data_IF_324871462346
#
_entry.id   IF_324871462346
#
_cell.length_a   1.000
_cell.length_b   1.000
_cell.length_c   1.000
_cell.angle_alpha   90.00
_cell.angle_beta   90.00
_cell.angle_gamma   90.00
#
_symmetry.space_group_name_H-M   'P 1'
#
loop_
_entity.id
_entity.type
_entity.pdbx_description
1 polymer ?
#
# COMPACT_ATOMS: atom_id res chain seq x y z
N UNK A 1 6.25 -17.54 -28.75
CA UNK A 1 5.58 -16.46 -27.39
C UNK A 1 6.54 -16.01 -26.49
N UNK A 2 7.07 -14.94 -26.75
CA UNK A 2 7.93 -14.26 -25.72
C UNK A 2 7.77 -13.42 -24.86
N UNK A 3 6.94 -13.92 -23.39
CA UNK A 3 6.95 -13.63 -22.31
C UNK A 3 7.23 -12.03 -21.99
N UNK A 4 6.82 -10.71 -22.03
CA UNK A 4 7.74 -9.85 -21.82
C UNK A 4 7.28 -9.26 -20.30
N UNK A 5 8.52 -9.29 -19.37
CA UNK A 5 8.20 -8.86 -17.86
C UNK A 5 7.87 -7.58 -18.24
N UNK A 6 6.99 -6.97 -17.68
CA UNK A 6 6.80 -5.41 -17.31
C UNK A 6 7.86 -5.12 -16.23
N UNK A 7 8.94 -5.01 -15.78
CA UNK A 7 9.41 -4.76 -14.61
C UNK A 7 8.88 -3.27 -14.33
N UNK A 8 8.12 -3.71 -13.22
CA UNK A 8 7.86 -2.09 -12.17
C UNK A 8 8.51 -1.62 -11.48
N UNK A 9 9.41 -0.46 -11.73
CA UNK A 9 10.14 0.22 -10.67
C UNK A 9 9.59 0.57 -9.99
N UNK A 10 9.70 0.11 -8.33
CA UNK A 10 9.46 0.91 -7.03
C UNK A 10 10.83 2.11 -6.67
N UNK A 11 9.70 3.46 -6.97
CA UNK A 11 10.65 4.39 -6.32
C UNK A 11 10.39 4.34 -4.84
N UNK A 12 11.59 3.96 -3.87
CA UNK A 12 11.49 4.51 -2.85
C UNK A 12 12.03 5.49 -1.95
N UNK A 13 11.55 6.18 -2.11
CA UNK A 13 11.72 8.02 -1.89
C UNK A 13 11.98 7.25 0.04
N UNK A 14 12.86 7.12 0.55
CA UNK A 14 13.90 7.56 1.83
C UNK A 14 13.50 8.52 2.60
N UNK A 15 12.26 8.61 3.17
CA UNK A 15 12.70 10.53 4.05
C UNK A 15 13.52 10.35 5.28
N UNK A 16 14.83 10.82 5.23
CA UNK A 16 15.80 11.40 6.01
C UNK A 16 15.40 12.38 7.07
N UNK A 17 14.49 11.78 8.26
CA UNK A 17 14.40 13.28 9.13
C UNK A 17 15.71 13.56 10.16
N UNK A 18 16.52 14.64 9.50
CA UNK A 18 17.44 14.89 9.99
C UNK A 18 16.82 16.27 11.23
N UNK A 19 17.28 15.21 12.80
CA UNK A 19 17.26 16.37 14.17
C UNK A 19 18.49 17.43 13.70
N UNK A 20 18.08 18.28 13.95
CA UNK A 20 19.24 19.08 14.03
C UNK A 20 18.86 20.07 15.76
N UNK A 21 19.59 19.04 16.39
CA UNK A 21 19.68 19.92 17.74
C UNK A 21 20.66 20.90 18.29
N UNK A 22 19.79 22.24 17.84
CA UNK A 22 20.77 23.69 18.84
C UNK A 22 20.88 23.60 19.91
N UNK A 23 22.03 23.55 20.33
CA UNK A 23 22.30 23.65 21.87
C UNK A 23 23.06 25.69 21.59
N UNK A 24 22.28 26.36 22.40
CA UNK A 24 23.05 27.54 22.65
C UNK A 24 23.75 27.88 23.69
N UNK A 25 24.96 28.28 23.79
CA UNK A 25 25.24 28.12 25.19
C UNK A 25 26.35 29.96 24.54
N UNK A 26 25.88 30.45 25.99
CA UNK A 26 26.60 31.87 26.05
C UNK A 26 28.21 31.96 26.23
N UNK A 27 28.59 32.18 26.29
CA UNK A 27 30.26 32.85 26.61
C UNK A 27 30.05 33.82 27.34
N UNK A 28 31.02 34.35 28.29
CA UNK A 28 31.50 35.47 28.93
C UNK A 28 32.81 35.83 28.50
N UNK A 29 32.90 37.12 27.83
CA UNK A 29 34.14 37.56 27.92
C UNK A 29 34.91 37.90 28.54
N UNK A 30 36.24 37.35 28.68
CA UNK A 30 37.17 38.42 29.65
C UNK A 30 38.99 38.69 29.11
N UNK A 31 39.36 39.63 28.79
CA UNK A 31 40.35 40.19 28.33
C UNK A 31 41.57 39.97 29.23
N UNK A 32 42.64 40.02 28.60
CA UNK A 32 44.06 40.48 28.73
C UNK A 32 45.32 40.19 28.02
N UNK A 33 45.77 40.86 27.54
CA UNK A 33 46.98 41.50 27.44
C UNK A 33 48.54 40.42 27.14
N UNK A 34 49.41 40.13 26.44
CA UNK A 34 50.47 40.38 26.17
C UNK A 34 51.30 38.96 26.70
N UNK A 35 52.00 38.74 25.13
CA UNK A 35 53.32 39.11 25.04
C UNK A 35 54.19 38.20 24.14
N UNK A 36 55.42 38.06 23.45
CA UNK A 36 55.63 37.18 22.48
C UNK A 36 56.83 36.27 23.05
N UNK A 37 57.23 35.05 22.27
CA UNK A 37 58.37 34.58 22.14
C UNK A 37 58.13 33.18 20.97
N UNK A 38 59.15 33.34 19.98
CA UNK A 38 58.92 31.94 19.15
C UNK A 38 59.15 31.23 19.52
N UNK A 39 58.57 30.12 19.94
CA UNK A 39 58.34 28.28 19.74
C UNK A 39 58.12 27.73 18.74
N UNK A 40 59.36 27.10 18.16
CA UNK A 40 59.77 25.92 17.38
C UNK A 40 58.56 25.11 16.40
N UNK A 41 58.95 24.98 15.31
CA UNK A 41 58.02 24.52 14.50
C UNK A 41 57.96 22.66 14.53
N UNK A 42 57.16 22.69 15.13
CA UNK A 42 56.32 20.90 15.35
C UNK A 42 55.86 20.47 14.68
N UNK A 43 56.66 19.59 13.22
CA UNK A 43 55.92 19.02 12.23
C UNK A 43 54.61 18.04 12.96
N UNK A 44 53.58 19.04 12.49
CA UNK A 44 52.47 17.68 13.12
C UNK A 44 52.30 16.68 11.39
N UNK A 45 52.44 15.74 12.29
CA UNK A 45 52.03 14.31 11.34
C UNK A 45 51.03 14.16 11.11
N UNK A 46 50.61 14.72 9.94
CA UNK A 46 48.85 14.00 9.34
C UNK A 46 48.63 12.64 10.66
N UNK A 47 47.45 12.89 10.74
CA UNK A 47 47.23 11.31 11.39
C UNK A 47 46.65 11.06 10.13
N UNK A 48 47.10 9.45 9.81
CA UNK A 48 46.77 8.45 8.92
C UNK A 48 45.27 8.81 9.37
N UNK A 49 44.47 8.58 8.06
CA UNK A 49 42.98 8.72 7.94
C UNK A 49 43.26 7.04 7.60
N UNK A 50 42.47 6.46 8.38
CA UNK A 50 43.15 5.24 8.67
C UNK A 50 41.54 4.79 8.85
N UNK A 51 40.80 4.03 7.52
CA UNK A 51 40.24 2.47 8.12
C UNK A 51 38.87 2.71 8.33
N UNK A 52 38.06 3.37 8.46
CA UNK A 52 36.14 3.16 8.26
C UNK A 52 35.75 2.83 7.16
N UNK A 53 36.27 3.19 6.26
CA UNK A 53 36.25 2.79 5.06
C UNK A 53 36.13 1.27 4.38
N UNK A 54 37.42 0.93 4.72
CA UNK A 54 37.81 -0.82 4.75
C UNK A 54 36.63 -1.42 5.73
N UNK A 55 36.80 -1.31 6.78
CA UNK A 55 36.14 -2.01 7.56
C UNK A 55 34.67 -2.02 6.92
N UNK A 56 33.66 -1.33 6.88
CA UNK A 56 32.43 -1.02 6.03
C UNK A 56 31.98 -2.04 4.88
N UNK A 57 33.19 -1.93 4.06
CA UNK A 57 33.29 -2.49 2.54
C UNK A 57 33.27 -4.19 2.85
N UNK A 58 34.39 -4.18 3.75
CA UNK A 58 34.31 -5.55 4.32
C UNK A 58 33.25 -6.50 4.92
N UNK A 59 32.31 -5.82 5.70
CA UNK A 59 31.47 -6.15 6.26
C UNK A 59 29.88 -5.97 5.53
N UNK A 60 30.06 -5.34 4.43
CA UNK A 60 28.74 -5.36 3.49
C UNK A 60 29.08 -7.01 2.25
N UNK A 61 30.54 -6.73 2.16
CA UNK A 61 30.86 -7.98 1.53
C UNK A 61 30.54 -9.42 2.30
N UNK A 62 31.28 -9.17 3.27
CA UNK A 62 30.25 -10.67 4.15
C UNK A 62 28.81 -10.65 4.21
N UNK A 63 28.16 -9.37 4.31
CA UNK A 63 26.70 -10.09 4.45
C UNK A 63 26.34 -10.41 3.36
N UNK A 64 26.30 -9.87 2.44
CA UNK A 64 26.02 -10.12 0.84
C UNK A 64 26.58 -11.80 0.68
N UNK A 65 27.72 -12.08 0.53
CA UNK A 65 28.21 -13.27 1.03
C UNK A 65 27.39 -14.49 1.86
N UNK A 66 27.04 -13.79 3.10
CA UNK A 66 26.01 -14.43 3.55
C UNK A 66 24.28 -14.05 3.62
N UNK A 67 24.00 -13.60 2.60
CA UNK A 67 22.53 -13.63 2.10
C UNK A 67 22.19 -15.01 1.00
N UNK A 68 23.13 -15.12 0.28
CA UNK A 68 23.46 -16.07 -0.28
C UNK A 68 23.28 -18.28 0.04
N UNK A 69 23.79 -17.97 1.30
CA UNK A 69 23.46 -18.93 2.03
C UNK A 69 22.23 -19.11 2.85
N UNK A 70 21.19 -18.22 2.97
CA UNK A 70 20.16 -18.36 3.99
C UNK A 70 18.92 -18.28 2.84
N UNK A 71 17.71 -18.84 3.49
CA UNK A 71 16.56 -18.41 3.20
C UNK A 71 15.85 -18.35 4.18
N UNK A 72 14.55 -17.44 4.08
CA UNK A 72 13.68 -17.00 4.90
C UNK A 72 12.42 -17.16 3.99
N UNK A 73 11.51 -18.31 4.66
CA UNK A 73 10.42 -18.83 4.29
C UNK A 73 9.00 -18.57 5.44
N UNK A 74 8.13 -17.93 4.82
CA UNK A 74 6.29 -17.75 5.50
C UNK A 74 6.38 -19.07 5.71
N UNK A 75 6.24 -19.98 6.70
CA UNK A 75 5.47 -21.07 7.75
C UNK A 75 4.09 -20.22 7.82
N UNK A 76 3.57 -19.84 8.64
CA UNK A 76 2.33 -19.32 8.85
C UNK A 76 2.02 -18.18 8.48
N UNK A 77 1.19 -17.19 8.02
CA UNK A 77 0.05 -16.45 7.97
C UNK A 77 -1.32 -16.35 8.57
N UNK A 78 -1.48 -15.11 8.78
CA UNK A 78 -3.27 -14.64 9.25
C UNK A 78 -3.96 -15.29 7.84
N UNK A 79 -4.94 -16.00 8.27
CA UNK A 79 -5.88 -16.82 7.06
C UNK A 79 -6.53 -15.77 6.83
N UNK A 80 -6.15 -15.82 4.97
CA UNK A 80 -6.81 -15.20 4.61
C UNK A 80 -8.52 -14.87 3.95
N UNK A 81 -8.57 -16.57 4.89
CA UNK A 81 -10.55 -16.62 4.49
C UNK A 81 -11.41 -15.67 5.95
N UNK A 82 -10.17 -16.04 6.74
CA UNK A 82 -11.03 -14.65 8.17
C UNK A 82 -10.49 -13.21 8.15
N UNK A 83 -11.80 -12.59 7.17
CA UNK A 83 -11.13 -11.02 7.64
C UNK A 83 -11.04 -9.94 8.78
N UNK A 84 -10.26 -9.80 8.58
CA UNK A 84 -9.57 -8.62 9.37
C UNK A 84 -9.88 -7.28 8.85
N UNK A 85 -10.67 -6.14 9.71
CA UNK A 85 -10.43 -4.69 9.77
C UNK A 85 -9.93 -3.71 10.10
N UNK A 86 -9.76 -3.02 9.78
CA UNK A 86 -9.59 -1.58 9.94
C UNK A 86 -10.01 -1.45 11.37
N UNK A 87 -9.27 -0.95 12.61
CA UNK A 87 -8.98 -1.03 14.09
C UNK A 87 -9.58 -2.46 14.95
N UNK A 88 -9.49 -3.57 13.94
CA UNK A 88 -9.72 -4.95 14.79
C UNK A 88 -8.11 -5.48 14.83
N UNK A 89 -7.69 -6.04 16.00
CA UNK A 89 -7.02 -6.64 16.03
C UNK A 89 -6.44 -7.98 15.31
N UNK A 90 -5.46 -8.50 14.97
CA UNK A 90 -5.05 -9.64 14.53
C UNK A 90 -4.66 -10.49 15.41
N UNK A 91 -5.77 -12.10 15.00
CA UNK A 91 -5.89 -13.00 15.74
C UNK A 91 -4.59 -14.36 15.49
N UNK A 92 -4.06 -13.86 14.09
CA UNK A 92 -2.85 -14.82 14.56
C UNK A 92 -1.94 -14.34 13.49
N UNK A 93 -0.62 -14.68 14.25
CA UNK A 93 0.39 -14.07 13.85
C UNK A 93 0.89 -14.37 12.55
N UNK A 94 2.01 -13.84 12.00
CA UNK A 94 3.13 -14.35 11.01
C UNK A 94 4.05 -14.92 11.53
N UNK A 95 4.55 -16.38 11.26
CA UNK A 95 5.83 -16.78 11.30
C UNK A 95 6.37 -17.29 10.40
N UNK A 96 8.02 -16.72 10.23
CA UNK A 96 8.98 -16.97 9.40
C UNK A 96 9.93 -17.93 9.64
N UNK A 97 10.41 -18.47 9.02
CA UNK A 97 11.49 -19.78 9.24
C UNK A 97 13.30 -19.27 8.71
N UNK A 98 14.07 -19.01 9.23
CA UNK A 98 15.23 -18.80 8.99
C UNK A 98 16.16 -19.95 8.44
N UNK A 99 16.78 -20.25 7.71
CA UNK A 99 17.45 -21.65 7.46
C UNK A 99 19.02 -21.46 6.59
N UNK A 100 19.61 -22.07 6.69
CA UNK A 100 20.77 -22.44 5.68
C UNK A 100 21.38 -23.74 5.82
N UNK A 101 22.44 -24.03 4.82
CA UNK A 101 22.49 -26.09 4.77
C UNK A 101 22.49 -25.97 5.67
N UNK A 102 23.07 -25.98 7.33
CA UNK A 102 23.05 -26.43 8.46
C UNK A 102 21.79 -26.87 9.26
N UNK A 103 20.75 -25.93 8.72
CA UNK A 103 19.06 -26.18 9.00
C UNK A 103 18.84 -24.60 9.74
N UNK A 104 18.28 -24.38 10.90
CA UNK A 104 17.64 -23.41 11.46
C UNK A 104 19.26 -22.71 11.92
N UNK A 105 18.60 -21.35 11.54
CA UNK A 105 19.70 -19.91 11.87
C UNK A 105 19.39 -19.33 13.00
N UNK A 106 19.44 -19.42 14.60
CA UNK A 106 19.71 -18.85 15.40
C UNK A 106 20.07 -17.35 15.79
N UNK A 107 19.30 -16.57 16.66
CA UNK A 107 19.87 -15.24 16.72
C UNK A 107 20.09 -14.41 15.35
N UNK A 108 19.41 -14.56 14.55
CA UNK A 108 19.35 -14.04 13.20
C UNK A 108 18.81 -13.00 13.40
N UNK A 109 19.58 -11.77 12.99
CA UNK A 109 18.19 -10.47 12.81
C UNK A 109 17.78 -10.19 11.60
N UNK A 110 16.26 -10.18 12.05
CA UNK A 110 15.25 -10.19 10.50
C UNK A 110 14.43 -8.48 10.65
N UNK A 111 14.64 -8.03 9.68
CA UNK A 111 13.73 -6.75 9.73
C UNK A 111 12.31 -6.57 8.97
N UNK A 112 10.69 -6.64 9.38
CA UNK A 112 9.69 -6.66 9.18
C UNK A 112 9.33 -5.73 8.90
N UNK A 113 9.00 -5.15 7.78
CA UNK A 113 8.21 -4.12 6.79
C UNK A 113 6.53 -3.80 6.52
N UNK A 114 6.25 -3.29 7.03
CA UNK A 114 4.66 -3.68 7.45
C UNK A 114 3.54 -2.19 6.60
N UNK A 115 2.57 -1.98 6.26
CA UNK A 115 1.61 -0.70 5.74
C UNK A 115 1.03 -0.10 7.04
N UNK A 116 1.42 0.86 7.48
CA UNK A 116 0.81 1.35 8.69
C UNK A 116 -0.35 2.86 8.40
N UNK A 117 0.22 3.63 7.29
CA UNK A 117 -0.64 4.85 7.35
C UNK A 117 -0.80 4.85 5.15
N UNK A 118 -1.71 5.85 5.02
CA UNK A 118 -2.06 5.96 3.30
C UNK A 118 -2.29 7.73 3.75
N UNK A 119 -1.63 8.45 2.58
CA UNK A 119 -1.64 9.50 2.44
C UNK A 119 -2.03 9.94 0.36
N UNK A 120 -3.44 9.75 0.52
CA UNK A 120 -3.87 10.11 -1.15
C UNK A 120 -3.48 8.48 -1.61
N UNK A 121 -2.72 8.37 -2.54
CA UNK A 121 -2.41 7.03 -3.09
C UNK A 121 -1.21 6.22 -2.43
N UNK A 122 -0.53 7.25 -1.91
CA UNK A 122 0.98 6.59 -1.36
C UNK A 122 0.78 5.82 0.23
N UNK A 123 1.36 4.49 0.02
CA UNK A 123 1.06 3.99 0.97
C UNK A 123 2.88 3.82 1.99
N UNK A 124 2.05 4.18 3.32
CA UNK A 124 3.50 4.48 4.27
C UNK A 124 3.81 3.33 5.09
N UNK A 125 5.03 2.84 4.92
CA UNK A 125 5.74 1.35 5.72
C UNK A 125 6.10 1.68 7.44
N UNK A 126 5.87 1.00 8.15
CA UNK A 126 6.92 1.10 9.60
C UNK A 126 7.61 -0.53 9.48
N UNK A 127 8.93 -0.13 10.44
CA UNK A 127 9.39 -1.57 10.43
C UNK A 127 10.01 -1.71 12.02
N UNK A 128 10.48 -2.89 12.07
CA UNK A 128 10.94 -3.31 12.90
C UNK A 128 11.78 -4.26 13.47
N UNK A 129 12.75 -4.82 13.83
CA UNK A 129 13.98 -5.40 14.30
C UNK A 129 13.22 -6.53 14.81
N UNK A 130 13.38 -7.93 14.69
CA UNK A 130 13.35 -9.42 14.95
C UNK A 130 14.10 -10.11 15.27
N UNK A 131 14.82 -10.81 16.38
CA UNK A 131 15.78 -12.05 16.40
C UNK A 131 15.29 -13.50 16.24
N UNK A 132 15.79 -14.13 15.19
CA UNK A 132 15.24 -15.80 15.37
C UNK A 132 15.69 -16.21 16.74
N UNK A 133 14.63 -17.41 17.08
CA UNK A 133 14.55 -18.25 17.80
C UNK A 133 15.40 -19.27 17.99
N UNK A 134 15.62 -19.92 19.08
CA UNK A 134 16.35 -21.47 18.52
C UNK A 134 16.25 -22.46 17.78
N UNK A 135 15.07 -22.30 17.22
CA UNK A 135 14.25 -23.25 16.31
C UNK A 135 14.43 -22.21 14.81
N UNK A 136 15.52 -21.13 14.89
CA UNK A 136 15.49 -20.41 13.67
C UNK A 136 14.09 -19.35 13.23
N UNK A 137 13.29 -18.87 14.13
CA UNK A 137 12.32 -18.53 13.85
C UNK A 137 11.73 -17.73 14.27
N UNK A 138 10.81 -16.38 13.33
CA UNK A 138 10.47 -14.86 14.32
C UNK A 138 8.82 -15.41 13.89
N UNK A 139 8.14 -14.87 15.35
CA UNK A 139 6.63 -14.53 15.12
C UNK A 139 6.13 -13.07 15.52
N UNK A 140 5.79 -12.60 14.35
CA UNK A 140 5.27 -11.07 14.76
C UNK A 140 3.60 -10.62 14.89
N UNK A 141 3.28 -10.65 15.56
CA UNK A 141 1.44 -10.04 15.70
C UNK A 141 1.70 -8.95 15.32
N UNK A 142 1.30 -7.96 14.39
CA UNK A 142 0.87 -6.72 13.48
C UNK A 142 -0.09 -6.07 14.94
N UNK A 143 -0.01 -4.65 15.40
CA UNK A 143 -0.83 -3.97 16.06
C UNK A 143 -1.83 -3.66 15.28
N UNK A 144 -3.06 -3.29 15.59
CA UNK A 144 -4.43 -2.99 14.69
C UNK A 144 -3.92 -2.35 14.07
N UNK A 145 -4.33 -2.06 12.20
CA UNK A 145 -3.99 -1.33 11.44
C UNK A 145 -5.14 -0.48 11.23
N UNK A 146 -4.56 1.04 11.57
CA UNK A 146 -5.79 2.38 11.34
C UNK A 146 -5.99 2.21 10.09
N UNK A 147 -5.88 1.44 9.00
CA UNK A 147 -5.94 1.68 7.42
C UNK A 147 -6.40 0.39 6.81
N UNK A 148 -7.46 0.33 5.71
CA UNK A 148 -7.52 -0.62 5.31
C UNK A 148 -6.67 -0.77 4.24
N UNK A 149 -6.03 -2.14 3.64
CA UNK A 149 -5.38 -1.86 2.53
C UNK A 149 -4.82 -3.48 2.03
N UNK A 150 -4.90 -3.86 0.93
CA UNK A 150 -4.54 -4.77 0.04
C UNK A 150 -3.06 -4.88 -0.29
N UNK A 151 -2.05 -5.35 0.45
CA UNK A 151 -0.92 -5.36 0.18
C UNK A 151 0.12 -6.66 1.01
N UNK A 152 1.19 -6.18 0.95
CA UNK A 152 2.29 -7.39 1.62
C UNK A 152 2.68 -6.85 2.62
N UNK A 153 3.12 -7.96 3.75
CA UNK A 153 4.30 -7.75 4.71
C UNK A 153 5.79 -8.33 3.92
N UNK A 154 6.47 -8.12 4.32
CA UNK A 154 7.68 -8.49 4.16
C UNK A 154 8.51 -8.95 5.02
N UNK A 155 9.44 -9.68 5.01
CA UNK A 155 10.37 -10.11 6.15
C UNK A 155 11.78 -10.19 4.92
N UNK A 156 12.95 -9.70 5.65
CA UNK A 156 14.08 -9.65 5.09
C UNK A 156 15.12 -9.14 6.49
N UNK A 157 16.55 -10.08 5.84
CA UNK A 157 17.72 -9.98 6.93
C UNK A 157 17.95 -8.38 6.62
N UNK A 158 18.09 -8.26 8.26
CA UNK A 158 18.70 -6.53 8.67
C UNK A 158 20.17 -6.16 8.42
N UNK A 159 19.68 -5.46 7.07
CA UNK A 159 21.22 -4.47 6.16
C UNK A 159 21.97 -3.96 7.77
N UNK A 160 23.20 -4.22 7.49
CA UNK A 160 24.53 -3.88 8.45
C UNK A 160 25.03 -2.70 7.72
N UNK A 161 24.18 -2.17 6.90
CA UNK A 161 24.23 -0.56 6.41
C UNK A 161 23.15 0.13 5.88
N UNK A 162 22.93 1.22 5.48
CA UNK A 162 22.11 1.77 4.72
C UNK A 162 22.65 2.39 3.65
N UNK A 163 23.72 1.50 3.02
CA UNK A 163 24.20 1.35 1.99
C UNK A 163 22.83 1.05 0.71
N UNK A 164 22.18 1.88 -0.73
CA UNK A 164 21.32 1.58 -1.19
C UNK A 164 21.36 -0.28 -2.21
N UNK A 165 22.59 -0.96 -2.61
CA UNK A 165 23.19 -1.74 -2.34
C UNK A 165 23.30 -2.78 -1.43
N UNK A 166 23.20 -2.41 -0.10
CA UNK A 166 23.27 -3.71 0.68
C UNK A 166 21.49 -3.88 1.05
N UNK A 167 20.33 -2.42 0.97
CA UNK A 167 19.57 -2.70 1.57
C UNK A 167 18.52 -3.33 0.35
N UNK A 168 19.27 -3.33 -0.81
CA UNK A 168 18.55 -3.79 -2.04
C UNK A 168 19.00 -5.63 -1.87
N UNK A 169 20.00 -5.70 -1.52
CA UNK A 169 20.41 -7.05 -1.30
C UNK A 169 19.38 -8.06 -0.30
N UNK A 170 19.15 -7.47 0.87
CA UNK A 170 18.75 -7.44 2.37
C UNK A 170 17.27 -7.51 1.20
N UNK A 171 16.76 -6.73 1.11
CA UNK A 171 15.00 -7.16 1.04
C UNK A 171 14.73 -8.20 -0.57
N UNK A 172 16.18 -8.18 -1.53
CA UNK A 172 15.86 -9.40 -2.60
C UNK A 172 15.53 -10.57 -1.69
N UNK A 173 16.84 -11.23 -0.86
CA UNK A 173 16.81 -12.01 0.20
C UNK A 173 15.35 -12.43 1.02
N UNK A 174 14.52 -11.63 0.58
CA UNK A 174 13.53 -11.16 2.00
C UNK A 174 12.34 -12.62 1.41
N UNK A 175 11.21 -12.48 2.21
CA UNK A 175 10.37 -13.33 1.67
C UNK A 175 9.13 -12.41 2.06
N UNK A 176 7.89 -12.64 1.69
CA UNK A 176 6.60 -11.76 1.48
C UNK A 176 5.25 -12.52 2.03
N UNK A 177 4.42 -12.17 2.85
CA UNK A 177 3.02 -12.67 2.77
C UNK A 177 2.30 -11.80 2.70
N UNK A 178 0.51 -12.09 2.42
CA UNK A 178 -0.33 -11.06 2.33
C UNK A 178 -0.33 -10.25 3.55
N UNK A 179 -0.77 -9.05 3.46
CA UNK A 179 -1.10 -8.35 4.45
C UNK A 179 -2.61 -7.27 3.99
N UNK A 180 -3.60 -8.16 4.45
CA UNK A 180 -5.21 -7.86 3.80
C UNK A 180 -5.64 -7.46 4.79
N UNK A 181 -6.35 -5.78 5.13
CA UNK A 181 -6.95 -4.85 6.36
C UNK A 181 -8.21 -4.77 5.08
N UNK A 182 -9.52 -4.76 5.04
CA UNK A 182 -10.72 -4.45 4.79
C UNK A 182 -11.20 -3.46 5.98
N UNK A 183 -11.86 -2.36 4.97
CA UNK A 183 -12.32 -1.20 5.80
C UNK A 183 -13.24 -1.42 6.73
N UNK A 184 -13.64 -0.96 8.18
CA UNK A 184 -14.58 -1.21 8.76
C UNK A 184 -15.56 -0.83 8.75
N UNK A 185 -15.64 0.14 7.34
CA UNK A 185 -17.20 0.64 7.02
C UNK A 185 -17.83 -0.25 6.06
N UNK A 186 -16.87 -1.42 5.64
CA UNK A 186 -17.93 -2.55 5.13
C UNK A 186 -18.55 -3.74 5.68
N UNK A 187 -17.90 -3.40 7.24
CA UNK A 187 -18.67 -4.17 8.20
C UNK A 187 -20.42 -3.87 7.98
N UNK A 188 -21.65 -5.40 8.21
CA UNK A 188 -22.81 -4.94 8.55
C UNK A 188 -22.86 -3.73 9.22
N UNK A 189 -24.14 -3.26 8.51
CA UNK A 189 -25.28 -3.84 7.75
C UNK A 189 -24.86 -3.56 5.72
N UNK A 190 -23.25 -3.26 5.80
CA UNK A 190 -22.60 -2.93 4.91
C UNK A 190 -23.21 -1.45 3.93
N UNK A 191 -23.37 -1.65 2.57
CA UNK A 191 -23.91 -0.43 1.81
C UNK A 191 -24.37 -0.22 0.56
N UNK A 192 -24.91 0.84 -0.04
CA UNK A 192 -26.15 0.78 -0.85
C UNK A 192 -25.03 1.49 -2.23
N UNK A 193 -25.53 1.41 -3.38
CA UNK A 193 -24.64 1.90 -4.64
C UNK A 193 -25.81 2.70 -5.34
N UNK A 194 -25.58 3.77 -5.91
CA UNK A 194 -25.90 4.40 -6.86
C UNK A 194 -24.58 5.03 -8.12
N UNK A 195 -24.68 4.33 -9.16
CA UNK A 195 -23.75 4.00 -9.71
C UNK A 195 -23.98 3.21 -11.12
N UNK A 196 -23.68 4.50 -12.42
CA UNK A 196 -24.58 4.13 -13.34
C UNK A 196 -23.26 4.01 -14.42
N UNK A 197 -24.19 2.80 -15.38
CA UNK A 197 -22.97 2.66 -16.77
C UNK A 197 -23.54 3.44 -17.60
N UNK A 198 -22.68 4.35 -18.48
CA UNK A 198 -23.00 5.19 -19.63
C UNK A 198 -22.77 4.35 -20.88
N UNK A 199 -23.46 4.12 -21.84
CA UNK A 199 -22.88 4.22 -23.14
C UNK A 199 -21.46 5.17 -23.65
N UNK A 200 -21.41 5.02 -24.81
CA UNK A 200 -20.47 5.92 -25.90
C UNK A 200 -21.13 7.30 -26.06
N UNK A 201 -23.05 7.62 -25.93
CA UNK A 201 -23.28 8.05 -26.25
C UNK A 201 -23.15 9.12 -25.07
N UNK A 202 -22.90 9.05 -24.41
CA UNK A 202 -22.93 9.79 -23.46
C UNK A 202 -24.86 9.47 -22.58
N UNK A 203 -25.06 8.31 -22.52
CA UNK A 203 -26.45 8.24 -22.40
C UNK A 203 -26.55 7.11 -20.74
N UNK A 204 -27.12 7.01 -19.71
CA UNK A 204 -26.96 6.09 -18.74
C UNK A 204 -27.66 5.17 -19.51
N UNK A 205 -27.60 3.43 -18.91
CA UNK A 205 -27.84 2.49 -18.91
C UNK A 205 -28.72 1.20 -18.60
N UNK A 206 -27.76 1.46 -17.33
CA UNK A 206 -28.01 0.49 -15.78
C UNK A 206 -27.19 0.92 -14.77
N UNK A 207 -28.18 0.67 -13.89
CA UNK A 207 -27.20 0.52 -11.98
C UNK A 207 -25.97 -0.35 -12.72
N UNK A 208 -24.98 -0.06 -12.24
CA UNK A 208 -23.86 -1.28 -12.45
C UNK A 208 -24.24 -2.13 -11.58
N UNK A 209 -24.43 -3.38 -12.26
CA UNK A 209 -25.07 -4.97 -11.50
C UNK A 209 -23.60 -5.51 -11.43
N UNK A 210 -22.46 -5.21 -12.49
CA UNK A 210 -21.09 -5.74 -11.88
C UNK A 210 -20.20 -5.70 -11.01
N UNK A 211 -20.26 -4.23 -10.51
CA UNK A 211 -19.32 -4.01 -9.28
C UNK A 211 -20.51 -4.28 -8.04
N UNK A 212 -21.96 -4.54 -8.13
CA UNK A 212 -23.05 -4.97 -7.39
C UNK A 212 -22.39 -5.76 -6.68
N UNK A 213 -22.07 -7.28 -7.74
CA UNK A 213 -22.18 -8.48 -7.62
C UNK A 213 -20.57 -8.63 -7.35
N UNK A 214 -19.68 -8.15 -7.68
CA UNK A 214 -18.29 -7.78 -7.42
C UNK A 214 -18.29 -7.90 -5.47
N UNK A 215 -18.51 -6.42 -5.02
CA UNK A 215 -18.89 -5.65 -3.73
C UNK A 215 -19.08 -7.39 -3.00
N UNK A 216 -20.38 -8.31 -3.19
CA UNK A 216 -21.00 -9.24 -2.38
C UNK A 216 -20.31 -10.56 -2.92
N UNK A 217 -19.52 -10.94 -3.79
CA UNK A 217 -18.69 -11.78 -3.95
C UNK A 217 -17.07 -11.43 -2.92
N UNK A 218 -16.85 -10.68 -2.86
CA UNK A 218 -16.02 -10.28 -1.72
C UNK A 218 -16.68 -10.31 -0.13
N UNK A 219 -17.96 -10.59 -0.31
CA UNK A 219 -18.61 -10.50 1.47
C UNK A 219 -18.95 -9.61 1.57
N UNK A 220 -18.66 -8.46 0.79
CA UNK A 220 -19.60 -7.43 1.28
C UNK A 220 -21.32 -7.19 1.31
N UNK A 221 -21.85 -7.30 1.94
CA UNK A 221 -23.17 -6.75 2.04
C UNK A 221 -23.54 -5.11 1.30
N UNK A 222 -24.08 -5.48 -0.32
CA UNK A 222 -24.13 -4.20 -0.74
C UNK A 222 -25.84 -4.49 -1.62
N UNK A 223 -26.32 -3.83 -1.60
CA UNK A 223 -27.58 -3.31 -2.45
C UNK A 223 -28.20 -2.02 -3.40
N UNK A 224 -28.48 -2.03 -3.99
CA UNK A 224 -28.86 -0.62 -5.05
C UNK A 224 -29.46 -0.06 -4.05
N UNK A 225 -29.17 1.43 -4.59
CA UNK A 225 -29.32 2.77 -3.44
C UNK A 225 -31.28 3.03 -4.25
N UNK A 226 -31.87 3.59 -3.19
CA UNK A 226 -33.58 3.05 -3.35
C UNK A 226 -33.71 4.21 -3.73
N UNK A 227 -33.29 5.13 -4.28
CA UNK A 227 -33.29 6.17 -5.50
C UNK A 227 -32.99 5.49 -6.77
N UNK A 228 -33.70 4.77 -7.72
CA UNK A 228 -32.93 4.43 -8.92
C UNK A 228 -33.11 5.23 -10.32
N UNK A 229 -33.99 6.39 -10.11
CA UNK A 229 -34.49 7.40 -11.09
C UNK A 229 -33.17 8.56 -11.77
N UNK A 230 -32.54 8.08 -13.20
CA UNK A 230 -31.90 8.57 -13.26
C UNK A 230 -31.37 10.21 -13.14
N UNK A 231 -32.55 10.89 -13.04
CA UNK A 231 -32.72 12.38 -12.71
C UNK A 231 -31.99 12.99 -11.48
N UNK A 232 -31.59 11.69 -10.63
CA UNK A 232 -30.91 12.48 -9.80
C UNK A 232 -29.08 12.09 -10.11
N UNK A 233 -28.57 11.76 -11.40
CA UNK A 233 -27.30 12.17 -12.20
C UNK A 233 -27.46 13.54 -12.42
N UNK A 234 -28.11 14.80 -12.12
CA UNK A 234 -27.78 15.74 -12.06
C UNK A 234 -27.87 16.48 -10.91
N UNK A 235 -28.06 16.07 -9.99
CA UNK A 235 -27.90 16.13 -8.64
C UNK A 235 -26.15 16.15 -7.72
N UNK A 236 -26.09 16.58 -6.77
CA UNK A 236 -24.70 16.75 -5.78
C UNK A 236 -24.78 15.33 -5.22
N UNK A 237 -23.85 14.88 -5.09
CA UNK A 237 -23.58 13.95 -4.13
C UNK A 237 -24.41 14.26 -2.54
N UNK A 238 -24.43 15.37 -2.23
CA UNK A 238 -25.05 15.51 -0.87
C UNK A 238 -27.11 15.34 -0.99
N UNK A 239 -27.37 15.70 -2.20
CA UNK A 239 -28.55 15.77 -2.35
C UNK A 239 -29.44 14.08 -2.81
N UNK A 240 -28.60 13.82 -3.60
CA UNK A 240 -28.44 12.28 -3.92
C UNK A 240 -28.30 11.07 -1.91
N UNK A 241 -27.45 11.70 -1.11
CA UNK A 241 -27.37 11.36 -0.30
C UNK A 241 -28.37 12.00 0.98
N UNK A 242 -28.91 12.64 1.17
CA UNK A 242 -30.05 12.90 1.58
C UNK A 242 -31.10 12.38 1.07
N UNK A 243 -31.30 12.33 -0.01
CA UNK A 243 -32.43 11.25 -0.26
C UNK A 243 -32.46 9.95 -0.38
N UNK A 244 -31.81 8.90 -0.15
CA UNK A 244 -31.26 7.96 0.47
C UNK A 244 -31.25 7.73 1.83
N UNK A 245 -30.70 8.48 2.45
CA UNK A 245 -30.77 8.89 3.83
C UNK A 245 -32.29 8.65 4.42
N UNK A 246 -33.04 9.18 4.10
CA UNK A 246 -34.30 9.51 4.32
C UNK A 246 -35.58 8.25 3.99
N UNK A 247 -34.81 7.44 2.97
CA UNK A 247 -35.46 5.85 3.05
C UNK A 247 -35.04 4.97 4.48
N UNK A 248 -33.53 4.83 3.68
CA UNK A 248 -32.83 3.78 4.51
C UNK A 248 -32.17 4.01 5.59
N UNK A 249 -31.92 5.10 6.24
CA UNK A 249 -31.64 5.33 7.92
C UNK A 249 -30.46 5.20 8.28
N UNK A 250 -30.55 4.50 9.50
CA UNK A 250 -28.98 3.19 9.63
C UNK A 250 -29.16 2.07 9.13
N UNK A 251 -29.78 1.82 8.10
CA UNK A 251 -29.27 0.34 7.39
C UNK A 251 -28.28 0.32 6.59
N UNK A 252 -27.82 1.07 6.30
CA UNK A 252 -26.35 1.00 5.50
C UNK A 252 -25.08 2.04 6.58
N UNK A 253 -24.10 1.44 5.98
CA UNK A 253 -22.38 2.05 6.78
C UNK A 253 -22.20 3.38 5.79
N UNK A 254 -22.41 2.47 4.34
CA UNK A 254 -22.02 3.92 3.15
C UNK A 254 -23.06 3.56 2.15
N UNK A 255 -22.51 5.06 1.54
CA UNK A 255 -22.66 4.89 0.08
C UNK A 255 -22.06 4.79 -1.20
N UNK A 256 -22.35 4.61 -2.02
CA UNK A 256 -20.95 4.75 -2.82
C UNK A 256 -22.02 5.23 -4.36
N UNK A 257 -21.54 6.35 -4.72
CA UNK A 257 -22.31 7.46 -5.69
C UNK A 257 -21.23 7.47 -7.01
N UNK A 258 -21.60 7.16 -8.18
CA UNK A 258 -20.42 7.51 -9.15
C UNK A 258 -20.79 6.86 -10.48
N UNK A 259 -20.87 6.53 -11.53
CA UNK A 259 -20.53 6.47 -12.91
C UNK A 259 -18.83 5.92 -13.43
N UNK A 260 -19.40 4.77 -14.70
CA UNK A 260 -18.89 4.46 -15.50
C UNK A 260 -19.17 4.96 -16.85
N UNK A 261 -17.92 5.36 -17.57
CA UNK A 261 -18.18 5.94 -18.95
C UNK A 261 -17.18 6.18 -19.37
N UNK A 262 -17.49 6.07 -20.79
CA UNK A 262 -16.10 6.20 -21.98
C UNK A 262 -15.37 6.95 -21.93
N UNK A 263 -14.11 7.05 -21.91
CA UNK A 263 -13.64 7.93 -21.73
C UNK A 263 -12.45 8.43 -23.00
N UNK A 264 -12.79 8.07 -23.80
CA UNK A 264 -12.51 8.04 -25.55
C UNK A 264 -13.52 7.04 -26.54
N UNK A 265 -13.61 7.67 -27.70
CA UNK A 265 -14.80 6.39 -28.20
C UNK A 265 -13.91 5.20 -28.47
N UNK A 266 -14.14 4.11 -28.41
CA UNK A 266 -13.68 2.92 -29.09
C UNK A 266 -12.91 3.29 -30.66
N UNK A 267 -11.89 2.17 -30.28
CA UNK A 267 -10.70 2.25 -31.44
C UNK A 267 -10.94 0.77 -31.90
N UNK A 268 -11.68 0.64 -33.34
CA UNK A 268 -11.61 -0.83 -34.47
C UNK A 268 -10.74 -0.45 -35.57
N UNK A 269 -10.03 -2.00 -34.96
CA UNK A 269 -9.21 -1.75 -36.62
C UNK A 269 -9.45 -3.79 -36.77
N UNK A 270 -8.45 -4.37 -37.75
CA UNK A 270 -8.12 -5.74 -38.18
C UNK A 270 -8.57 -6.66 -37.15
N UNK A 271 -7.38 -6.09 -36.18
CA UNK A 271 -7.32 -6.95 -34.88
C UNK A 271 -8.24 -7.63 -33.97
N UNK A 272 -9.39 -5.80 -33.72
CA UNK A 272 -10.81 -6.46 -33.18
C UNK A 272 -10.92 -4.93 -32.68
N UNK A 273 -11.41 -4.79 -31.34
CA UNK A 273 -11.50 -3.59 -31.21
C UNK A 273 -11.31 -2.88 -29.79
N UNK A 274 -10.62 -1.88 -29.09
CA UNK A 274 -10.43 -1.80 -27.56
C UNK A 274 -11.27 -0.69 -27.11
N UNK A 275 -11.77 -0.88 -25.84
CA UNK A 275 -12.90 0.27 -25.04
C UNK A 275 -11.67 0.69 -23.90
N UNK A 276 -11.91 1.91 -23.58
CA UNK A 276 -11.45 2.91 -22.26
C UNK A 276 -12.51 2.76 -21.45
N UNK A 277 -12.51 2.66 -20.77
CA UNK A 277 -13.41 3.41 -19.69
C UNK A 277 -13.05 4.08 -18.47
N UNK A 278 -13.67 5.04 -18.23
CA UNK A 278 -13.27 5.91 -16.47
C UNK A 278 -14.03 5.51 -15.60
N UNK A 279 -14.10 4.96 -14.24
CA UNK A 279 -14.89 5.34 -13.27
C UNK A 279 -14.55 6.33 -12.34
N UNK A 280 -15.73 7.35 -12.22
CA UNK A 280 -15.64 8.34 -10.81
C UNK A 280 -16.38 7.84 -9.59
N UNK A 281 -15.62 7.42 -8.63
CA UNK A 281 -16.54 6.73 -7.05
C UNK A 281 -16.18 7.95 -6.13
N UNK A 282 -17.40 8.17 -5.46
CA UNK A 282 -17.37 8.82 -4.08
C UNK A 282 -18.15 7.79 -3.25
N UNK A 283 -17.37 7.46 -1.89
CA UNK A 283 -18.09 6.71 -0.97
C UNK A 283 -18.32 7.66 -0.38
N UNK A 284 -19.54 7.61 0.63
CA UNK A 284 -19.79 8.44 1.53
C UNK A 284 -20.34 7.83 2.76
N UNK A 285 -20.25 7.69 4.02
CA UNK A 285 -20.26 7.52 5.37
C UNK A 285 -22.69 7.78 5.44
N UNK A 286 -23.02 6.76 5.72
CA UNK A 286 -24.23 6.60 5.94
C UNK A 286 -24.77 7.24 7.27
N UNK A 287 -23.56 7.54 7.75
CA UNK A 287 -23.84 8.10 9.11
C UNK A 287 -23.66 9.95 9.22
N UNK A 288 -23.32 10.34 8.56
CA UNK A 288 -23.31 11.67 8.68
C UNK A 288 -23.34 12.53 7.21
N UNK A 289 -23.10 11.63 6.19
CA UNK A 289 -23.06 12.23 4.90
C UNK A 289 -21.34 12.29 4.20
N UNK A 290 -20.04 12.25 5.70
CA UNK A 290 -18.77 12.57 5.31
C UNK A 290 -18.08 11.68 4.39
N UNK A 291 -17.11 12.15 3.18
CA UNK A 291 -16.60 11.56 2.44
C UNK A 291 -15.62 10.20 3.11
N UNK A 292 -16.12 9.05 2.77
CA UNK A 292 -14.95 8.31 3.45
C UNK A 292 -13.87 7.98 2.55
N UNK A 293 -13.92 8.00 1.09
CA UNK A 293 -12.93 7.70 0.22
C UNK A 293 -13.62 8.39 -1.25
N UNK A 294 -12.72 8.56 -2.35
CA UNK A 294 -12.96 9.30 -3.30
C UNK A 294 -11.48 9.08 -4.56
N UNK A 295 -12.23 8.33 -6.00
CA UNK A 295 -11.07 7.51 -6.77
C UNK A 295 -11.46 7.71 -8.27
N UNK A 296 -11.15 7.74 -9.29
CA UNK A 296 -11.02 7.66 -10.36
C UNK A 296 -9.83 6.71 -11.35
N UNK A 297 -10.26 5.23 -11.68
CA UNK A 297 -10.03 4.76 -11.99
C UNK A 297 -10.56 4.44 -13.63
N UNK A 298 -8.73 4.38 -14.31
CA UNK A 298 -9.82 3.96 -15.96
C UNK A 298 -8.80 2.71 -16.20
N UNK A 299 -9.48 1.85 -17.27
CA UNK A 299 -9.05 0.87 -17.48
C UNK A 299 -9.33 0.86 -19.27
N UNK A 300 -8.88 -0.28 -19.58
CA UNK A 300 -9.18 -0.56 -21.32
C UNK A 300 -8.85 -1.93 -21.10
N UNK A 301 -9.81 -2.59 -22.46
CA UNK A 301 -9.84 -3.69 -22.63
C UNK A 301 -9.59 -3.76 -24.28
N UNK A 302 -9.01 -4.83 -24.88
CA UNK A 302 -9.03 -5.52 -26.24
C UNK A 302 -9.79 -6.88 -26.41
N UNK A 303 -10.90 -6.68 -27.62
CA UNK A 303 -11.38 -8.15 -27.74
C UNK A 303 -11.73 -8.58 -29.41
N UNK A 304 -11.95 -8.96 -29.92
CA UNK A 304 -12.53 -9.48 -31.28
C UNK A 304 -13.51 -8.44 -31.69
N UNK A 305 -14.17 -7.99 -31.26
CA UNK A 305 -15.16 -6.70 -31.19
C UNK A 305 -15.50 -6.01 -30.09
N UNK A 306 -16.27 -5.00 -30.20
CA UNK A 306 -16.27 -3.76 -29.73
C UNK A 306 -17.46 -4.30 -28.54
N UNK A 307 -18.47 -5.04 -28.59
CA UNK A 307 -19.00 -6.11 -27.69
C UNK A 307 -18.52 -6.31 -26.10
N UNK A 308 -17.23 -7.26 -27.21
CA UNK A 308 -16.63 -8.28 -26.18
C UNK A 308 -15.62 -7.34 -25.29
N UNK A 309 -15.16 -6.67 -26.42
CA UNK A 309 -14.04 -5.47 -25.02
C UNK A 309 -15.13 -4.46 -24.31
N UNK A 310 -15.89 -4.16 -24.65
CA UNK A 310 -16.59 -3.32 -23.08
C UNK A 310 -17.00 -4.40 -22.10
N UNK A 311 -17.80 -5.42 -22.40
CA UNK A 311 -17.59 -6.45 -21.46
C UNK A 311 -16.95 -6.53 -20.51
N UNK A 312 -15.53 -6.72 -20.90
CA UNK A 312 -14.29 -7.21 -20.68
C UNK A 312 -13.95 -6.08 -19.91
N UNK A 313 -14.09 -4.74 -20.36
CA UNK A 313 -13.03 -3.52 -19.91
C UNK A 313 -14.39 -3.15 -18.17
N UNK A 314 -15.47 -3.07 -18.54
CA UNK A 314 -16.24 -2.64 -17.68
C UNK A 314 -16.43 -4.17 -16.07
N UNK A 315 -16.06 -4.96 -16.76
CA UNK A 315 -15.81 -6.79 -15.61
C UNK A 315 -14.20 -6.23 -14.40
N UNK A 316 -13.45 -5.94 -15.63
CA UNK A 316 -11.99 -5.67 -15.25
C UNK A 316 -12.25 -4.60 -14.38
N UNK A 317 -13.05 -2.93 -14.99
CA UNK A 317 -13.10 -1.64 -14.39
C UNK A 317 -13.82 -2.21 -12.60
N UNK A 318 -14.50 -2.84 -12.74
CA UNK A 318 -16.13 -3.28 -11.47
C UNK A 318 -14.87 -3.62 -10.45
N UNK A 319 -14.15 -4.85 -11.06
CA UNK A 319 -13.36 -5.59 -9.76
C UNK A 319 -11.90 -4.77 -9.75
N UNK A 320 -11.66 -4.00 -10.02
CA UNK A 320 -10.67 -2.73 -9.47
C UNK A 320 -11.19 -1.63 -8.69
N UNK A 321 -12.47 -0.87 -9.13
CA UNK A 321 -13.20 -0.13 -8.19
C UNK A 321 -13.92 -0.95 -7.04
N UNK A 322 -14.32 -2.34 -6.76
CA UNK A 322 -14.72 -3.18 -5.74
C UNK A 322 -13.40 -3.23 -4.78
N UNK A 323 -12.09 -3.40 -5.15
CA UNK A 323 -10.88 -3.55 -4.71
C UNK A 323 -10.19 -1.92 -3.68
N UNK A 324 -10.54 -1.11 -4.98
CA UNK A 324 -10.40 0.29 -3.82
C UNK A 324 -11.30 0.90 -2.76
N UNK A 325 -13.06 0.48 -2.99
CA UNK A 325 -13.90 0.60 -2.46
C UNK A 325 -12.99 -0.10 -0.95
N UNK A 326 -13.16 -1.36 -0.88
CA UNK A 326 -12.62 -2.17 -0.01
C UNK A 326 -11.61 -2.00 1.07
N UNK A 327 -10.48 -1.36 -0.03
CA UNK A 327 -9.35 -1.22 1.13
C UNK A 327 -8.87 0.26 0.60
N UNK A 328 -9.55 1.09 0.42
CA UNK A 328 -9.68 2.84 0.31
C UNK A 328 -10.08 3.35 1.45
N UNK A 329 -11.68 2.74 1.89
CA UNK A 329 -11.89 3.33 2.64
C UNK A 329 -11.72 3.64 4.23
#
# INVERSE_FOLDING_TARGET
MKKIYLKQAFLLTVSAIAVLGTSCVSAPKNSNTAQDEPAAEKTIKEPKSITVQNTSNQAEKKFKEHLASIELKVVSAPSTKRTVYSKAAFKEPYVVSVTDENGAVADFSVTVSWPVSRTNDTISYSTTQLITDADGKITFLPEPSEIAVKDKITFYPTPVSSSPSVVQAAFSAGTQAPFVVKSSATQYPGGILYVYDFNENGRPTTNNFTLLQDLRNAGINAGNAPVSDTSYLKKTNDEIYAACKDIVGNAANFMIIGTFQYSEPAVENENGATVTLTADITCLSMKDGSTLYKTTITDSATDKNKWSAEQKCRSTLAEKVADAVIYGM
#
